data_IF_199239612446
#
_entry.id   IF_199239612446
#
_cell.length_a   1.000
_cell.length_b   1.000
_cell.length_c   1.000
_cell.angle_alpha   90.00
_cell.angle_beta   90.00
_cell.angle_gamma   90.00
#
_symmetry.space_group_name_H-M   'P 1'
#
loop_
_entity.id
_entity.type
_entity.pdbx_description
1 polymer ?
#
# COMPACT_ATOMS: atom_id res chain seq x y z
N UNK A 1 -10.82 -2.88 11.46
CA UNK A 1 -9.87 -3.86 10.61
C UNK A 1 -10.23 -5.11 9.76
N UNK A 2 -10.31 -6.20 10.37
CA UNK A 2 -10.22 -7.44 10.01
C UNK A 2 -11.21 -7.42 8.38
N UNK A 3 -12.35 -7.04 8.27
CA UNK A 3 -13.38 -7.22 7.32
C UNK A 3 -12.57 -6.63 6.06
N UNK A 4 -12.37 -5.52 5.50
CA UNK A 4 -11.31 -5.31 4.11
C UNK A 4 -10.19 -5.64 3.59
N UNK A 5 -9.42 -6.24 5.27
CA UNK A 5 -8.37 -6.67 4.79
C UNK A 5 -8.46 -8.33 4.53
N UNK A 6 -9.64 -8.73 5.25
CA UNK A 6 -9.81 -10.19 4.62
C UNK A 6 -10.31 -10.38 3.51
N UNK A 7 -11.31 -9.23 2.54
CA UNK A 7 -11.63 -9.33 1.46
C UNK A 7 -10.71 -9.70 0.36
N UNK A 8 -9.29 -8.73 0.83
CA UNK A 8 -8.40 -8.94 0.14
C UNK A 8 -7.58 -10.42 0.13
N UNK A 9 -7.11 -10.74 0.93
CA UNK A 9 -6.09 -11.57 1.51
C UNK A 9 -6.77 -13.04 1.57
N UNK A 10 -7.98 -12.49 2.06
CA UNK A 10 -9.00 -14.33 2.28
C UNK A 10 -8.96 -14.40 3.77
N UNK A 11 -8.35 -15.67 4.10
CA UNK A 11 -7.51 -16.36 5.25
C UNK A 11 -6.63 -16.53 5.23
N UNK A 12 -5.69 -16.01 4.40
CA UNK A 12 -3.98 -15.74 4.45
C UNK A 12 -3.96 -14.72 5.78
N UNK A 13 -2.97 -15.17 6.75
CA UNK A 13 -2.14 -14.30 7.47
C UNK A 13 -1.39 -13.21 7.30
N UNK A 14 -1.51 -11.89 7.23
CA UNK A 14 -0.82 -10.96 7.06
C UNK A 14 0.79 -11.20 7.69
N UNK A 15 1.68 -11.20 6.93
CA UNK A 15 3.11 -11.24 7.36
C UNK A 15 3.51 -9.82 7.70
N UNK A 16 4.36 -9.66 8.62
CA UNK A 16 5.02 -8.19 9.06
C UNK A 16 6.30 -8.06 8.60
N UNK A 17 6.35 -6.75 8.22
CA UNK A 17 8.25 -6.98 7.50
C UNK A 17 8.12 -6.60 5.73
N UNK A 18 9.20 -5.99 4.88
CA UNK A 18 9.41 -5.96 3.61
C UNK A 18 8.55 -4.01 3.06
N UNK A 19 7.62 -4.18 3.86
CA UNK A 19 6.69 -2.87 3.82
C UNK A 19 6.79 -1.64 4.68
N UNK A 20 7.13 -0.63 3.45
CA UNK A 20 7.85 0.84 4.17
C UNK A 20 6.68 1.39 3.54
N UNK A 21 6.23 2.67 4.89
CA UNK A 21 4.91 3.55 4.64
C UNK A 21 5.93 4.58 5.37
N UNK A 22 6.16 6.07 4.32
CA UNK A 22 6.56 7.02 4.13
C UNK A 22 5.32 8.13 4.08
N UNK A 23 5.14 8.83 5.42
CA UNK A 23 4.01 10.02 6.16
C UNK A 23 4.84 10.77 6.74
N UNK A 24 4.53 12.07 6.41
CA UNK A 24 5.10 13.17 6.62
C UNK A 24 3.99 13.37 8.98
N UNK A 25 5.00 13.66 9.79
CA UNK A 25 4.36 13.40 11.23
C UNK A 25 3.05 14.58 11.43
N UNK A 26 3.35 15.37 10.44
CA UNK A 26 2.03 16.61 10.51
C UNK A 26 2.03 17.15 9.28
N UNK A 27 0.62 17.11 9.22
CA UNK A 27 -0.14 17.41 7.63
C UNK A 27 -0.83 18.87 7.85
N UNK A 28 -0.30 19.71 7.55
CA UNK A 28 -0.87 21.11 7.66
C UNK A 28 -2.14 21.25 7.09
N UNK A 29 -2.56 20.33 5.50
CA UNK A 29 -3.76 20.47 4.38
C UNK A 29 -4.06 19.01 4.23
N UNK A 30 -5.18 18.25 5.14
CA UNK A 30 -5.71 17.27 4.67
C UNK A 30 -6.09 17.13 3.50
N UNK A 31 -6.16 17.91 2.40
CA UNK A 31 -7.13 17.67 1.54
C UNK A 31 -5.76 17.14 0.42
N UNK A 32 -4.47 16.79 0.41
CA UNK A 32 -3.42 16.24 -0.40
C UNK A 32 -2.03 16.01 0.55
N UNK A 33 -2.66 14.48 1.59
CA UNK A 33 -1.40 14.00 1.94
C UNK A 33 -0.49 13.40 1.66
N UNK A 34 0.58 13.70 1.25
CA UNK A 34 1.42 12.33 0.23
C UNK A 34 2.00 11.48 1.31
N UNK A 35 2.12 10.19 0.49
CA UNK A 35 2.49 9.09 1.27
C UNK A 35 3.65 8.32 0.12
N UNK A 36 4.30 7.55 0.75
CA UNK A 36 5.04 6.77 -0.02
C UNK A 36 5.11 5.55 0.36
N UNK A 37 4.55 3.79 -0.62
CA UNK A 37 4.77 3.04 0.30
C UNK A 37 6.09 2.56 -1.01
N UNK A 38 6.55 1.51 -0.21
CA UNK A 38 7.82 0.70 -0.57
C UNK A 38 7.78 -0.55 0.05
N UNK A 39 7.96 -1.73 -1.18
CA UNK A 39 8.47 -3.14 -0.66
C UNK A 39 9.72 -3.73 -0.74
N UNK A 40 10.51 -4.03 -0.02
CA UNK A 40 11.55 -4.91 -0.76
C UNK A 40 11.18 -6.06 -1.29
N UNK A 41 10.93 -5.82 -2.49
CA UNK A 41 10.81 -7.11 -3.52
C UNK A 41 11.90 -7.10 -4.76
N UNK A 42 12.71 -8.66 -5.06
CA UNK A 42 13.54 -8.56 -6.25
C UNK A 42 12.42 -8.00 -7.90
N UNK A 43 11.33 -7.72 -7.70
CA UNK A 43 10.30 -7.32 -9.09
C UNK A 43 10.79 -8.35 -9.99
N UNK A 44 11.19 -9.50 -9.56
CA UNK A 44 11.57 -10.86 -11.27
C UNK A 44 10.39 -11.71 -11.21
N UNK A 45 10.42 -11.86 -12.22
CA UNK A 45 9.01 -12.95 -12.90
C UNK A 45 8.45 -13.72 -11.59
N UNK A 46 9.66 -14.44 -11.54
CA UNK A 46 9.51 -15.16 -10.17
C UNK A 46 9.10 -14.54 -9.30
N UNK A 47 9.28 -13.52 -8.75
CA UNK A 47 9.56 -12.63 -7.06
C UNK A 47 8.97 -11.01 -7.08
N UNK A 48 7.70 -11.03 -7.67
CA UNK A 48 7.32 -9.94 -7.41
C UNK A 48 6.53 -9.40 -6.71
N UNK A 49 6.23 -8.11 -5.96
CA UNK A 49 4.76 -7.59 -5.64
C UNK A 49 3.60 -7.54 -6.99
N UNK A 50 2.69 -8.11 -6.92
CA UNK A 50 1.40 -8.00 -7.54
C UNK A 50 1.03 -6.89 -7.57
N UNK A 51 0.58 -5.99 -5.87
CA UNK A 51 -0.49 -5.44 -6.09
C UNK A 51 0.02 -5.07 -4.65
N UNK A 52 -0.22 -3.15 -4.41
CA UNK A 52 -0.20 -2.61 -2.90
C UNK A 52 -1.30 -2.06 -2.96
N UNK A 53 -1.59 -2.23 -1.49
CA UNK A 53 -3.67 -1.49 -1.13
C UNK A 53 -3.57 -0.80 0.16
N UNK A 54 -3.77 0.36 -0.06
CA UNK A 54 -3.73 1.32 0.90
C UNK A 54 -4.84 1.24 1.75
N UNK A 55 -5.01 1.74 2.69
CA UNK A 55 -6.46 1.57 3.72
C UNK A 55 -6.47 2.44 4.80
N UNK A 56 -7.16 3.37 4.96
CA UNK A 56 -7.33 4.59 6.18
C UNK A 56 -8.75 3.83 6.84
N UNK A 57 -8.38 3.73 7.91
CA UNK A 57 -9.44 3.38 8.83
C UNK A 57 -10.43 4.77 9.58
N UNK A 58 -10.17 5.72 9.90
CA UNK A 58 -10.75 6.60 9.90
C UNK A 58 -11.34 7.67 9.61
N UNK A 59 -11.43 6.77 7.51
CA UNK A 59 -12.62 7.55 6.55
C UNK A 59 -13.26 6.33 6.03
N UNK A 60 -14.60 7.37 6.16
CA UNK A 60 -16.17 6.41 6.00
C UNK A 60 -15.87 5.37 4.79
N UNK A 61 -15.09 5.90 4.32
CA UNK A 61 -14.51 5.01 2.87
C UNK A 61 -13.06 4.10 3.25
N UNK A 62 -12.97 3.24 3.56
CA UNK A 62 -11.27 2.42 4.23
C UNK A 62 -10.10 2.70 3.23
N UNK A 63 -11.06 2.19 1.81
CA UNK A 63 -10.25 1.99 0.54
C UNK A 63 -9.63 3.25 -0.02
N UNK A 64 -8.27 3.10 0.16
CA UNK A 64 -7.65 4.63 -0.10
C UNK A 64 -7.53 4.47 -2.28
N UNK A 65 -6.44 3.50 -2.11
CA UNK A 65 -6.29 3.22 -3.22
C UNK A 65 -5.61 1.39 -3.34
N UNK A 66 -5.39 1.07 -4.74
CA UNK A 66 -4.86 -0.55 -5.01
C UNK A 66 -4.08 0.34 -6.12
N UNK A 67 -3.22 -0.48 -6.12
CA UNK A 67 -1.82 -0.13 -7.52
C UNK A 67 -1.57 -1.50 -7.61
N UNK A 68 -1.75 -2.32 -9.06
CA UNK A 68 -1.20 -3.29 -9.40
C UNK A 68 0.32 -2.90 -10.19
N UNK A 69 1.24 -4.34 -9.59
CA UNK A 69 2.37 -4.03 -10.32
C UNK A 69 2.78 -5.22 -10.86
N UNK A 70 3.74 -5.01 -11.62
CA UNK A 70 4.15 -6.58 -12.35
C UNK A 70 5.55 -5.99 -12.36
N UNK A 71 6.45 -7.34 -12.91
CA UNK A 71 7.96 -7.45 -12.63
C UNK A 71 9.01 -6.34 -13.92
N UNK A 72 8.03 -5.80 -14.59
CA UNK A 72 8.52 -4.50 -15.24
C UNK A 72 8.49 -3.17 -14.34
N UNK A 73 7.86 -3.19 -13.56
CA UNK A 73 7.75 -2.08 -12.55
C UNK A 73 9.65 -1.60 -12.15
N UNK A 74 10.21 -2.44 -12.46
CA UNK A 74 11.60 -2.64 -11.53
C UNK A 74 11.67 -2.31 -9.93
N UNK A 75 10.99 -1.66 -9.55
CA UNK A 75 10.67 -1.19 -7.87
C UNK A 75 9.34 -1.42 -7.66
N UNK A 76 9.41 -2.28 -6.47
CA UNK A 76 7.91 -1.76 -5.77
C UNK A 76 7.82 -0.49 -5.27
N UNK A 77 7.70 0.29 -5.66
CA UNK A 77 7.59 1.22 -4.98
C UNK A 77 6.50 2.46 -5.46
N UNK A 78 5.36 2.79 -4.33
CA UNK A 78 4.41 4.00 -5.15
C UNK A 78 4.49 5.66 -4.04
N UNK A 79 4.38 6.21 -5.06
CA UNK A 79 4.30 7.24 -4.29
C UNK A 79 3.13 8.12 -4.56
N UNK A 80 2.52 8.96 -3.73
CA UNK A 80 0.88 9.16 -4.23
C UNK A 80 0.22 10.51 -3.13
N UNK A 81 -0.64 10.96 -3.50
CA UNK A 81 -1.43 11.73 -2.67
C UNK A 81 -2.93 10.97 -1.80
N UNK A 82 -3.48 11.23 -0.90
CA UNK A 82 -4.63 11.01 -0.86
C UNK A 82 -5.49 12.14 -0.11
N UNK A 83 -6.57 11.82 0.37
CA UNK A 83 -7.50 13.07 1.36
C UNK A 83 -8.27 12.23 1.95
#
# INVERSE_FOLDING_TARGET
MNGAIRDLVGEAEPQQGKVKLELPSIVENGNAVPLTVSVESPMTEADHVESIHIFNQKNPQPYVAAFHLGPRAGTARVSTRMR
#
